data_IF_022933087268
#
_entry.id   IF_022933087268
#
_cell.length_a   1.000
_cell.length_b   1.000
_cell.length_c   1.000
_cell.angle_alpha   90.00
_cell.angle_beta   90.00
_cell.angle_gamma   90.00
#
_symmetry.space_group_name_H-M   'P 1'
#
loop_
_entity.id
_entity.type
_entity.pdbx_description
1 polymer ?
#
# COMPACT_ATOMS: atom_id res chain seq x y z
N UNK A 1 -28.23 -7.63 24.00
CA UNK A 1 -27.94 -7.41 25.63
C UNK A 1 -26.88 -6.83 24.75
N UNK A 2 -26.82 -5.29 25.04
CA UNK A 2 -26.67 -4.30 24.63
C UNK A 2 -24.99 -3.72 25.58
N UNK A 3 -24.09 -4.16 25.00
CA UNK A 3 -22.52 -3.07 25.71
C UNK A 3 -22.23 -2.81 24.99
N UNK A 4 -22.67 -1.11 25.77
CA UNK A 4 -22.64 0.26 25.43
C UNK A 4 -20.63 0.69 25.35
N UNK A 5 -20.71 0.85 23.93
CA UNK A 5 -19.59 2.20 24.17
C UNK A 5 -19.43 2.75 25.65
N UNK A 6 -17.99 2.65 25.93
CA UNK A 6 -17.25 3.23 27.49
C UNK A 6 -16.64 3.88 26.41
N UNK A 7 -16.74 4.99 25.99
CA UNK A 7 -15.70 6.00 25.48
C UNK A 7 -14.93 6.29 27.02
N UNK A 8 -13.61 5.70 26.99
CA UNK A 8 -12.56 5.83 28.23
C UNK A 8 -12.29 7.56 28.11
N UNK A 9 -12.89 8.45 28.28
CA UNK A 9 -12.38 9.92 28.57
C UNK A 9 -11.95 9.74 29.85
N UNK A 10 -10.97 10.06 30.52
CA UNK A 10 -9.19 9.91 31.52
C UNK A 10 -8.58 8.51 31.49
N UNK A 11 -7.70 8.90 30.48
CA UNK A 11 -6.39 8.04 30.89
C UNK A 11 -5.72 9.38 31.09
N UNK A 12 -5.25 9.10 32.25
CA UNK A 12 -4.01 10.68 33.37
C UNK A 12 -3.15 10.64 31.66
N UNK A 13 -3.32 11.91 31.26
CA UNK A 13 -1.89 12.02 30.20
C UNK A 13 -0.88 12.18 30.68
N UNK A 14 -0.03 11.37 30.15
CA UNK A 14 0.98 11.75 30.83
C UNK A 14 1.81 13.34 30.64
N UNK A 15 2.52 14.16 31.59
CA UNK A 15 2.80 14.98 31.34
C UNK A 15 4.04 15.23 30.37
N UNK A 16 4.53 14.66 29.65
CA UNK A 16 5.38 13.52 28.50
C UNK A 16 4.77 13.62 27.57
N UNK A 17 3.13 13.70 27.56
CA UNK A 17 2.61 13.24 26.03
C UNK A 17 2.29 14.52 25.31
N UNK A 18 3.03 14.56 24.20
CA UNK A 18 2.87 14.86 23.11
C UNK A 18 1.24 15.73 22.98
N UNK A 19 0.92 15.12 23.27
CA UNK A 19 -0.70 15.72 23.63
C UNK A 19 -0.95 16.59 24.67
N UNK A 20 -0.03 16.37 25.32
CA UNK A 20 -0.48 17.82 26.54
C UNK A 20 -0.08 19.07 26.17
N UNK A 21 0.38 19.57 24.79
CA UNK A 21 0.75 20.33 24.45
C UNK A 21 -0.21 21.32 23.70
N UNK A 22 -0.49 22.61 23.69
CA UNK A 22 -1.46 22.82 23.25
C UNK A 22 -1.34 22.71 21.16
N UNK A 23 -2.84 22.38 20.67
CA UNK A 23 -2.28 22.65 19.09
C UNK A 23 -2.14 23.23 18.75
N UNK A 24 -1.11 23.12 17.60
CA UNK A 24 -0.86 24.25 16.84
C UNK A 24 -2.14 24.63 15.68
N UNK A 25 -2.29 25.98 15.36
CA UNK A 25 -3.66 26.26 14.69
C UNK A 25 -3.30 26.28 13.31
N UNK A 26 -4.15 25.86 12.37
CA UNK A 26 -4.12 25.67 10.99
C UNK A 26 -4.18 27.11 10.43
N UNK A 27 -3.60 27.87 9.62
CA UNK A 27 -3.99 29.07 8.59
C UNK A 27 -4.77 28.41 7.75
N UNK A 28 -5.64 29.35 8.04
CA UNK A 28 -6.49 29.17 6.25
C UNK A 28 -6.10 27.83 4.83
N UNK A 29 -4.93 28.20 4.84
CA UNK A 29 -4.49 27.64 3.37
C UNK A 29 -3.73 26.08 4.06
N UNK A 30 -3.17 25.76 5.14
CA UNK A 30 -2.85 24.58 5.93
C UNK A 30 -4.44 23.71 5.78
N UNK A 31 -5.27 24.49 6.38
CA UNK A 31 -6.62 23.74 6.26
C UNK A 31 -7.23 23.25 5.36
N UNK A 32 -7.36 24.23 4.01
CA UNK A 32 -7.97 23.44 2.92
C UNK A 32 -6.68 22.48 2.60
N UNK A 33 -5.43 22.39 2.80
CA UNK A 33 -4.26 21.13 2.79
C UNK A 33 -5.05 20.05 3.31
N UNK A 34 -5.07 20.20 4.36
CA UNK A 34 -5.48 18.87 5.11
C UNK A 34 -6.89 18.15 4.88
N UNK A 35 -8.01 18.88 4.29
CA UNK A 35 -9.11 19.27 3.53
C UNK A 35 -8.81 18.22 2.87
N UNK A 36 -7.88 18.82 1.48
CA UNK A 36 -7.51 17.85 0.21
C UNK A 36 -6.95 16.72 0.77
N UNK A 37 -6.17 16.45 1.50
CA UNK A 37 -5.50 15.11 1.68
C UNK A 37 -6.26 14.34 2.44
N UNK A 38 -7.59 14.92 2.80
CA UNK A 38 -8.37 13.26 3.87
C UNK A 38 -9.85 13.32 2.38
N UNK A 39 -9.71 13.91 1.44
CA UNK A 39 -10.99 13.72 1.13
C UNK A 39 -10.26 12.76 -0.43
N UNK A 40 -8.95 13.36 -0.26
CA UNK A 40 -8.79 12.82 -2.23
C UNK A 40 -7.89 11.85 -1.98
N UNK A 41 -6.87 11.59 -0.48
CA UNK A 41 -5.50 10.86 -1.15
C UNK A 41 -5.38 10.06 -0.16
N UNK A 42 -5.78 10.36 1.02
CA UNK A 42 -5.92 9.39 2.48
C UNK A 42 -6.13 8.00 2.24
N UNK A 43 -7.06 8.30 1.12
CA UNK A 43 -8.05 6.44 0.58
C UNK A 43 -7.12 5.59 -0.10
N UNK A 44 -6.08 6.49 -0.59
CA UNK A 44 -4.95 5.60 -0.88
C UNK A 44 -4.04 4.76 -0.46
N UNK A 45 -3.87 5.36 0.91
CA UNK A 45 -2.99 5.22 1.76
C UNK A 45 -4.06 4.16 2.71
N UNK A 46 -5.45 4.60 3.01
CA UNK A 46 -5.95 3.42 3.59
C UNK A 46 -6.42 2.36 2.71
N UNK A 47 -6.27 1.96 1.79
CA UNK A 47 -6.78 1.14 0.59
C UNK A 47 -7.06 -0.26 1.40
N UNK A 48 -6.41 -0.69 2.10
CA UNK A 48 -5.78 -1.96 2.88
C UNK A 48 -5.87 -1.55 4.56
N UNK A 49 -6.33 -0.38 5.28
CA UNK A 49 -6.64 -0.34 6.50
C UNK A 49 -7.93 0.32 6.82
N UNK A 50 -8.85 -0.85 7.80
CA UNK A 50 -10.12 -0.78 8.13
C UNK A 50 -10.11 0.52 9.01
N UNK A 51 -9.07 0.69 9.73
CA UNK A 51 -9.37 2.14 10.32
C UNK A 51 -9.18 3.09 10.15
N UNK A 52 -9.06 3.24 8.56
CA UNK A 52 -8.23 4.54 7.88
C UNK A 52 -7.55 5.15 8.49
N UNK A 53 -6.46 5.08 8.98
CA UNK A 53 -5.60 5.85 9.95
C UNK A 53 -4.90 7.00 9.34
N UNK A 54 -4.57 6.92 8.08
CA UNK A 54 -4.34 8.03 7.45
C UNK A 54 -5.23 9.03 7.18
N UNK A 55 -6.76 8.69 6.70
CA UNK A 55 -7.61 9.93 6.94
C UNK A 55 -8.34 9.97 8.26
N UNK A 56 -7.91 9.43 9.29
CA UNK A 56 -8.66 9.66 10.21
C UNK A 56 -7.48 10.34 11.69
N UNK A 57 -6.31 9.38 11.32
CA UNK A 57 -5.68 9.89 12.65
C UNK A 57 -4.53 10.71 12.46
N UNK A 58 -3.90 10.76 10.92
CA UNK A 58 -3.54 11.36 10.46
C UNK A 58 -3.18 13.21 10.71
N UNK A 59 -4.78 13.57 10.21
CA UNK A 59 -4.89 15.07 10.47
C UNK A 59 -4.80 15.27 11.96
N UNK A 60 -5.66 14.21 12.68
CA UNK A 60 -5.42 15.02 13.85
C UNK A 60 -4.13 14.85 15.08
N UNK A 61 -2.96 13.88 14.28
CA UNK A 61 -1.94 14.08 14.86
C UNK A 61 -1.21 15.29 14.64
N UNK A 62 -1.24 15.60 13.19
CA UNK A 62 -1.15 16.75 12.34
C UNK A 62 -0.83 18.15 13.76
N UNK A 63 -1.70 18.28 14.06
CA UNK A 63 -2.40 19.48 15.16
C UNK A 63 -0.96 19.42 15.75
N UNK A 64 -0.65 18.15 16.28
CA UNK A 64 0.94 18.05 17.47
C UNK A 64 2.38 18.02 16.90
N UNK A 65 1.88 17.13 16.04
CA UNK A 65 2.97 16.28 14.92
C UNK A 65 4.14 17.28 13.98
N UNK A 66 4.35 18.24 13.82
CA UNK A 66 5.11 19.09 12.85
C UNK A 66 5.69 18.36 12.04
N UNK A 67 6.46 17.05 11.77
CA UNK A 67 6.89 15.92 10.84
C UNK A 67 5.46 15.53 9.65
N UNK A 68 4.31 15.16 10.15
CA UNK A 68 3.36 14.78 9.91
C UNK A 68 2.13 15.83 9.38
N UNK A 69 2.29 17.16 9.66
CA UNK A 69 1.88 18.15 9.52
C UNK A 69 2.49 19.01 8.02
N UNK A 70 3.82 19.03 8.34
CA UNK A 70 4.75 19.19 6.75
C UNK A 70 4.10 18.13 5.56
N UNK A 71 4.54 16.59 5.53
CA UNK A 71 4.57 16.12 5.31
C UNK A 71 3.11 15.78 4.30
N UNK A 72 1.83 15.84 5.51
CA UNK A 72 0.43 16.42 4.81
C UNK A 72 0.56 17.75 3.60
N UNK A 73 1.15 18.73 3.87
CA UNK A 73 0.91 19.79 3.33
C UNK A 73 1.78 19.66 1.98
N UNK A 74 3.56 19.25 1.92
CA UNK A 74 3.70 18.99 0.64
C UNK A 74 2.80 18.10 0.23
N UNK A 75 2.23 16.83 0.15
CA UNK A 75 1.86 16.00 -0.40
C UNK A 75 0.72 16.74 -1.14
N UNK A 76 -0.25 17.48 -0.37
CA UNK A 76 -1.27 18.02 -0.88
C UNK A 76 -1.49 19.01 -1.74
N UNK A 77 -0.49 20.12 -1.47
CA UNK A 77 0.30 20.91 -2.06
C UNK A 77 0.49 20.28 -3.63
N UNK A 78 0.81 19.85 -3.80
CA UNK A 78 1.23 18.87 -4.42
C UNK A 78 0.13 18.45 -5.92
N UNK A 79 -0.70 17.47 -4.74
CA UNK A 79 -1.83 17.03 -5.83
C UNK A 79 -3.14 18.31 -6.29
N UNK A 80 -2.87 19.27 -5.46
CA UNK A 80 -3.38 20.45 -5.80
C UNK A 80 -2.97 21.29 -7.21
N UNK A 81 -1.83 21.21 -7.03
CA UNK A 81 -1.10 21.69 -8.28
C UNK A 81 -0.80 20.87 -9.23
N UNK A 82 -1.01 19.53 -9.46
CA UNK A 82 -0.22 18.48 -10.45
C UNK A 82 -0.78 18.96 -11.82
N UNK A 83 -1.36 19.86 -12.30
CA UNK A 83 -2.33 20.07 -13.46
C UNK A 83 -1.91 21.59 -13.91
N UNK A 84 -1.13 21.86 -13.22
CA UNK A 84 -0.73 23.50 -13.41
C UNK A 84 1.32 23.43 -14.11
N UNK A 85 1.27 24.67 -14.90
CA UNK A 85 2.56 25.08 -15.34
C UNK A 85 3.47 25.26 -14.23
N UNK A 86 3.26 26.44 -13.13
CA UNK A 86 4.12 26.49 -11.83
C UNK A 86 3.78 25.60 -10.63
N UNK A 87 4.62 24.18 -10.70
CA UNK A 87 3.54 23.12 -9.17
C UNK A 87 4.38 23.12 -8.12
N UNK A 88 5.45 23.56 -7.83
CA UNK A 88 7.23 23.44 -7.30
C UNK A 88 6.95 24.25 -5.79
N UNK A 89 6.92 25.44 -5.74
CA UNK A 89 7.31 26.32 -5.02
C UNK A 89 6.49 25.78 -3.46
N UNK A 90 5.33 26.26 -2.91
CA UNK A 90 4.38 25.62 -1.78
C UNK A 90 4.61 24.45 -1.49
N UNK A 91 4.56 23.38 -2.66
CA UNK A 91 4.84 22.06 -1.97
C UNK A 91 6.43 21.60 -1.42
N UNK A 92 7.00 22.08 -2.00
CA UNK A 92 8.80 22.41 -2.15
C UNK A 92 9.46 22.77 -0.49
N UNK A 93 8.77 24.09 -0.50
CA UNK A 93 8.75 24.38 1.24
C UNK A 93 8.47 24.10 2.01
N UNK A 94 6.90 23.21 2.02
CA UNK A 94 6.30 22.09 2.79
C UNK A 94 7.68 21.12 3.28
N UNK A 95 8.03 20.31 1.50
CA UNK A 95 8.65 19.39 1.49
C UNK A 95 10.13 19.20 2.56
N UNK A 96 10.75 20.69 2.34
CA UNK A 96 11.98 21.04 2.73
C UNK A 96 12.10 20.89 4.54
N UNK A 97 10.78 21.58 4.97
CA UNK A 97 10.38 21.99 6.38
C UNK A 97 10.00 20.38 7.09
N UNK A 98 9.50 19.35 5.95
CA UNK A 98 9.50 17.92 6.46
C UNK A 98 10.85 17.51 6.54
N UNK A 99 11.77 17.70 5.75
CA UNK A 99 13.03 16.78 5.74
C UNK A 99 13.64 17.61 6.96
N UNK A 100 13.86 18.45 7.23
CA UNK A 100 14.72 19.15 8.13
C UNK A 100 13.92 18.80 9.68
N UNK A 101 13.18 18.26 9.57
CA UNK A 101 12.20 17.76 11.06
C UNK A 101 12.74 16.58 11.56
N UNK A 102 12.16 15.76 10.29
CA UNK A 102 12.45 14.10 9.84
C UNK A 102 13.97 13.69 10.15
N UNK A 103 14.83 14.75 9.60
CA UNK A 103 16.60 14.25 10.36
C UNK A 103 16.76 14.56 11.16
N UNK A 104 16.03 15.47 12.13
CA UNK A 104 16.20 15.97 13.68
C UNK A 104 15.73 14.85 14.19
N UNK A 105 14.36 14.34 13.81
CA UNK A 105 13.25 13.15 14.61
C UNK A 105 14.56 11.60 14.35
N UNK A 106 15.03 10.92 13.14
CA UNK A 106 15.85 10.07 12.95
C UNK A 106 17.12 10.21 13.36
N UNK A 107 17.92 11.60 13.43
CA UNK A 107 19.35 11.66 14.62
C UNK A 107 18.97 11.22 16.24
N UNK A 108 17.83 11.54 16.50
CA UNK A 108 17.37 11.12 17.95
C UNK A 108 16.84 9.86 18.16
N UNK A 109 16.52 9.36 17.12
CA UNK A 109 15.68 8.03 17.36
C UNK A 109 16.24 7.13 18.11
N UNK A 110 17.96 7.04 18.41
CA UNK A 110 18.66 6.11 18.59
C UNK A 110 18.34 4.21 18.16
N UNK A 111 17.94 4.46 17.00
CA UNK A 111 17.55 3.13 16.29
C UNK A 111 15.63 3.00 16.58
N UNK A 112 15.32 3.43 17.11
CA UNK A 112 13.80 3.04 17.25
C UNK A 112 13.05 4.45 16.61
N UNK A 113 12.49 4.27 15.23
CA UNK A 113 11.34 5.50 14.93
C UNK A 113 9.69 5.10 15.41
N UNK A 114 9.12 6.16 15.93
CA UNK A 114 8.02 6.64 16.24
C UNK A 114 7.11 6.21 15.09
N UNK A 115 6.07 5.85 15.06
CA UNK A 115 4.57 5.63 14.36
C UNK A 115 4.62 6.99 13.47
N UNK A 116 4.66 8.55 13.67
CA UNK A 116 4.30 9.65 13.21
C UNK A 116 5.75 10.01 12.58
N UNK A 117 6.68 9.37 12.76
CA UNK A 117 7.96 9.88 11.75
C UNK A 117 7.81 8.72 10.71
N UNK A 118 7.59 7.53 10.70
CA UNK A 118 7.19 6.70 9.65
C UNK A 118 6.03 6.52 8.93
N UNK A 119 5.12 6.83 9.29
CA UNK A 119 3.85 7.56 7.95
C UNK A 119 3.86 8.90 7.55
N UNK A 120 5.05 10.28 8.05
CA UNK A 120 5.37 11.30 7.20
C UNK A 120 6.32 10.80 6.47
N UNK A 121 7.18 9.80 6.08
CA UNK A 121 7.99 9.18 5.41
C UNK A 121 7.45 8.24 4.43
N UNK A 122 6.43 8.03 4.66
CA UNK A 122 5.47 7.00 3.58
C UNK A 122 4.38 7.77 2.98
N UNK A 123 4.09 9.26 3.57
CA UNK A 123 3.35 10.61 2.73
C UNK A 123 4.53 10.93 2.13
N UNK A 124 5.77 11.28 2.57
CA UNK A 124 6.57 12.05 1.55
C UNK A 124 7.04 11.00 0.49
N UNK A 125 6.93 9.62 0.43
CA UNK A 125 7.27 8.65 -0.46
C UNK A 125 6.11 8.77 -1.46
N UNK A 126 4.77 9.49 -1.20
CA UNK A 126 3.65 9.27 -1.82
C UNK A 126 3.72 10.59 -2.80
N UNK A 127 4.46 11.34 -2.21
CA UNK A 127 4.96 13.38 -2.56
C UNK A 127 5.82 12.71 -3.82
N UNK A 128 6.61 11.90 -3.85
CA UNK A 128 7.47 11.23 -4.97
C UNK A 128 6.88 10.90 -6.27
N UNK A 129 6.03 9.86 -6.04
CA UNK A 129 5.04 8.75 -6.76
C UNK A 129 4.16 9.85 -7.93
N UNK A 130 3.76 11.04 -7.44
CA UNK A 130 3.58 11.86 -7.94
C UNK A 130 3.61 12.98 -8.88
N UNK A 131 5.44 13.10 -9.27
CA UNK A 131 6.47 13.67 -9.93
C UNK A 131 6.64 12.89 -11.60
N UNK A 132 6.61 13.45 -12.49
CA UNK A 132 6.86 12.23 -13.67
C UNK A 132 7.95 11.96 -13.82
N UNK A 133 8.61 12.30 -13.10
CA UNK A 133 10.00 11.30 -12.94
C UNK A 133 10.04 11.00 -11.37
N UNK A 134 9.86 9.58 -11.23
CA UNK A 134 10.19 9.17 -9.63
C UNK A 134 11.59 9.02 -9.47
N UNK A 135 12.11 9.95 -8.53
CA UNK A 135 13.43 10.12 -7.94
C UNK A 135 13.67 9.23 -6.87
N UNK A 136 12.92 8.56 -6.17
CA UNK A 136 13.13 7.30 -5.22
C UNK A 136 14.03 7.84 -3.90
N UNK A 137 13.55 9.08 -3.57
CA UNK A 137 14.74 9.55 -2.37
C UNK A 137 14.49 9.02 -1.09
N UNK A 138 13.48 8.97 -0.97
CA UNK A 138 12.62 8.39 0.34
C UNK A 138 12.88 6.97 0.47
N UNK A 139 12.40 6.10 -0.64
CA UNK A 139 12.58 5.02 -1.21
C UNK A 139 13.78 4.05 0.06
N UNK A 140 14.87 4.76 0.03
CA UNK A 140 16.00 3.95 0.69
C UNK A 140 15.74 4.21 2.18
N UNK A 141 15.42 5.24 2.49
CA UNK A 141 15.35 5.44 4.14
C UNK A 141 14.29 4.72 4.45
N UNK A 142 13.07 4.67 3.62
CA UNK A 142 12.22 3.87 4.16
C UNK A 142 12.22 2.55 4.46
N UNK A 143 12.83 2.04 3.08
CA UNK A 143 12.97 0.41 3.16
C UNK A 143 14.14 0.04 4.73
N UNK A 144 14.87 0.86 4.71
CA UNK A 144 15.80 0.52 6.21
C UNK A 144 15.29 0.79 7.21
N UNK A 145 14.29 1.76 7.39
CA UNK A 145 13.01 1.97 8.69
C UNK A 145 12.43 0.64 8.73
N UNK A 146 11.91 0.26 8.00
CA UNK A 146 10.79 -0.59 8.14
C UNK A 146 11.62 -2.28 8.07
N UNK A 147 12.80 -2.65 7.66
CA UNK A 147 13.49 -3.53 7.86
C UNK A 147 14.09 -3.44 8.98
N UNK A 148 14.68 -2.58 9.65
CA UNK A 148 15.08 -2.14 10.94
C UNK A 148 13.77 -2.92 12.22
N UNK A 149 12.51 -2.77 11.66
CA UNK A 149 11.63 -2.87 12.39
C UNK A 149 11.59 -3.99 12.85
N UNK A 150 12.47 -4.75 14.20
CA UNK A 150 11.70 -5.92 14.64
C UNK A 150 10.80 -5.40 15.58
N UNK A 151 10.45 -4.28 16.02
CA UNK A 151 9.50 -3.84 16.95
C UNK A 151 8.60 -2.67 17.20
N UNK A 152 8.05 -2.74 16.29
CA UNK A 152 6.27 -2.18 15.67
C UNK A 152 5.99 -3.88 16.12
N UNK A 153 5.82 -3.68 17.50
CA UNK A 153 4.62 -4.65 17.80
C UNK A 153 3.36 -4.50 16.93
N UNK A 154 3.01 -5.33 16.20
CA UNK A 154 2.25 -5.26 14.61
C UNK A 154 0.74 -5.41 15.71
N UNK A 155 0.30 -4.56 16.25
CA UNK A 155 -0.68 -4.50 17.57
C UNK A 155 -1.76 -3.69 16.74
N UNK A 156 -1.81 -3.22 15.64
CA UNK A 156 -2.57 -2.63 14.88
C UNK A 156 -1.42 -0.76 14.89
N UNK A 157 -2.48 0.08 14.98
CA UNK A 157 -2.03 1.63 14.95
C UNK A 157 -2.05 2.06 13.59
N UNK A 158 -1.13 3.52 13.46
CA UNK A 158 -0.70 4.13 12.46
C UNK A 158 0.91 3.38 12.16
N UNK A 159 1.18 3.28 12.85
CA UNK A 159 2.82 2.36 12.33
C UNK A 159 2.55 1.51 11.78
N UNK A 160 1.89 0.35 11.93
CA UNK A 160 1.23 -1.12 11.01
C UNK A 160 0.53 -0.71 10.08
N UNK A 161 0.13 0.62 9.71
CA UNK A 161 -1.13 1.01 8.57
C UNK A 161 0.20 1.72 7.65
N UNK A 162 1.13 2.23 7.78
CA UNK A 162 1.96 2.97 7.26
C UNK A 162 3.18 1.84 7.05
N UNK A 163 3.36 0.83 7.61
CA UNK A 163 4.60 -0.01 7.45
C UNK A 163 3.54 -0.89 6.19
N UNK A 164 2.40 -1.52 5.50
CA UNK A 164 1.36 -2.41 4.83
C UNK A 164 1.42 -1.07 3.52
N UNK A 165 0.99 0.50 3.80
CA UNK A 165 1.76 1.19 3.02
C UNK A 165 3.02 1.29 2.02
N UNK A 166 3.79 1.39 3.40
CA UNK A 166 5.38 0.97 2.43
C UNK A 166 5.85 -0.03 1.86
N UNK A 167 4.83 -0.95 1.99
CA UNK A 167 5.52 -2.66 1.51
C UNK A 167 4.37 -2.71 0.08
N UNK A 168 3.37 -1.79 -0.16
CA UNK A 168 2.83 -1.74 -1.61
C UNK A 168 3.58 -0.90 -2.16
N UNK A 169 4.15 0.32 -2.14
CA UNK A 169 5.21 1.16 -2.65
C UNK A 169 6.21 0.87 -2.98
N UNK A 170 7.21 -0.31 -2.56
CA UNK A 170 8.22 -1.34 -2.66
C UNK A 170 7.68 -2.39 -4.18
N UNK A 171 6.63 -2.88 -3.96
CA UNK A 171 6.16 -3.40 -4.33
C UNK A 171 5.80 -2.66 -6.30
N UNK A 172 5.79 -1.98 -5.83
CA UNK A 172 4.90 -0.73 -6.99
C UNK A 172 6.85 -0.27 -7.63
N UNK A 173 7.69 -0.39 -7.08
CA UNK A 173 8.88 0.11 -7.55
C UNK A 173 9.94 -0.93 -8.10
N UNK A 174 9.17 -2.29 -7.54
CA UNK A 174 9.74 -3.23 -8.09
C UNK A 174 9.40 -3.42 -9.26
N UNK A 175 7.91 -3.80 -9.51
CA UNK A 175 6.87 -3.93 -10.40
C UNK A 175 7.64 -2.72 -11.70
N UNK A 176 7.91 -1.22 -11.63
CA UNK A 176 8.26 -0.44 -12.57
C UNK A 176 9.43 -0.70 -13.05
N UNK A 177 10.39 -0.83 -12.04
CA UNK A 177 11.57 -1.02 -12.47
C UNK A 177 12.46 -2.17 -12.30
N UNK A 178 12.03 -3.22 -12.32
CA UNK A 178 12.33 -4.37 -12.37
C UNK A 178 13.06 -4.65 -11.43
N UNK A 179 13.04 -4.31 -10.20
CA UNK A 179 14.28 -5.10 -9.44
C UNK A 179 13.72 -5.94 -8.30
N UNK A 180 14.68 -6.24 -7.11
CA UNK A 180 14.45 -6.87 -5.94
C UNK A 180 13.54 -5.82 -4.76
N UNK A 181 12.54 -6.11 -3.82
CA UNK A 181 12.00 -5.94 -3.03
C UNK A 181 12.86 -5.93 -1.98
N UNK A 182 13.00 -4.34 -1.69
CA UNK A 182 13.63 -4.13 -0.13
C UNK A 182 13.24 -4.56 0.79
N UNK A 183 11.99 -4.79 1.09
CA UNK A 183 10.85 -4.82 2.27
C UNK A 183 12.12 -6.46 3.25
N UNK A 184 11.82 -6.26 4.19
CA UNK A 184 11.76 -8.05 4.79
C UNK A 184 10.25 -7.97 5.43
N UNK A 185 10.08 -9.29 4.18
CA UNK A 185 8.65 -9.71 4.35
C UNK A 185 8.72 -10.63 5.54
N UNK A 186 9.30 -11.00 6.23
CA UNK A 186 9.19 -12.19 7.76
C UNK A 186 8.53 -10.86 8.81
N UNK A 187 8.86 -9.56 8.99
CA UNK A 187 8.43 -8.78 9.93
C UNK A 187 7.04 -9.14 9.54
N UNK A 188 6.10 -8.39 8.66
CA UNK A 188 4.96 -8.84 8.51
C UNK A 188 4.13 -10.18 8.77
N UNK A 189 4.57 -11.21 8.89
CA UNK A 189 4.41 -12.26 9.69
C UNK A 189 3.56 -12.29 10.67
N UNK A 190 4.69 -11.07 11.70
CA UNK A 190 3.71 -10.80 13.05
C UNK A 190 1.68 -10.35 13.14
N UNK A 191 2.02 -9.59 11.61
CA UNK A 191 0.50 -9.17 11.99
C UNK A 191 -0.36 -9.60 12.03
N UNK A 192 -1.26 -9.24 13.49
CA UNK A 192 -2.49 -10.31 13.59
C UNK A 192 -3.74 -10.39 12.06
N UNK A 193 -3.56 -9.72 10.79
CA UNK A 193 -3.78 -9.38 9.53
C UNK A 193 -4.16 -11.00 9.48
N UNK A 194 -2.89 -12.02 9.57
CA UNK A 194 -2.75 -13.41 8.77
C UNK A 194 -4.25 -14.13 9.83
N UNK A 195 -4.68 -13.74 10.70
CA UNK A 195 -5.42 -14.42 11.74
C UNK A 195 -6.83 -13.77 11.38
N UNK A 196 -7.08 -12.79 11.30
CA UNK A 196 -8.35 -11.99 11.15
C UNK A 196 -9.51 -12.78 9.55
N UNK A 197 -10.36 -12.12 9.99
CA UNK A 197 -11.45 -12.69 8.25
C UNK A 197 -12.00 -11.66 7.77
N UNK A 198 -11.56 -10.28 8.03
CA UNK A 198 -11.91 -9.01 7.67
C UNK A 198 -11.63 -8.81 6.07
N UNK A 199 -11.86 -7.97 5.33
CA UNK A 199 -11.57 -7.28 3.74
C UNK A 199 -10.50 -7.11 3.63
N UNK A 200 -9.90 -6.62 4.93
CA UNK A 200 -8.58 -5.86 4.95
C UNK A 200 -7.23 -6.47 5.17
N UNK A 201 -7.81 -7.53 5.95
CA UNK A 201 -7.04 -8.70 6.07
C UNK A 201 -6.73 -9.59 5.31
N UNK A 202 -8.18 -9.74 4.47
CA UNK A 202 -8.08 -10.49 2.56
C UNK A 202 -7.24 -9.78 2.23
N UNK A 203 -7.79 -7.92 1.91
CA UNK A 203 -6.78 -7.47 1.10
C UNK A 203 -4.72 -7.56 1.02
N UNK A 204 -4.71 -7.64 2.64
CA UNK A 204 -3.21 -7.46 2.69
C UNK A 204 -2.65 -8.67 2.86
N UNK A 205 -3.19 -9.60 3.13
CA UNK A 205 -2.74 -11.28 2.65
C UNK A 205 -2.22 -11.61 1.20
N UNK A 206 -3.19 -10.87 0.68
CA UNK A 206 -2.83 -11.07 -1.08
C UNK A 206 -1.85 -10.24 -1.53
N UNK A 207 -1.47 -8.71 -0.89
CA UNK A 207 -0.33 -7.65 -0.93
C UNK A 207 0.78 -8.35 -0.31
N UNK A 208 0.84 -9.32 1.04
CA UNK A 208 1.88 -9.87 1.28
C UNK A 208 2.29 -10.95 -0.23
N UNK A 209 0.80 -12.04 -0.79
CA UNK A 209 1.36 -12.99 -1.47
C UNK A 209 1.97 -12.49 -2.87
N UNK A 210 1.37 -11.21 -3.26
CA UNK A 210 2.43 -10.35 -4.54
C UNK A 210 3.54 -10.36 -4.35
N UNK A 211 3.84 -10.12 -2.93
CA UNK A 211 5.20 -9.76 -2.33
C UNK A 211 6.06 -10.55 -2.66
N UNK A 212 6.01 -12.04 -2.23
CA UNK A 212 6.66 -13.34 -2.18
C UNK A 212 6.53 -13.55 -3.45
N UNK A 213 5.68 -13.29 -4.09
CA UNK A 213 5.79 -14.08 -5.53
C UNK A 213 7.02 -13.15 -6.23
N UNK A 214 7.11 -11.79 -6.16
CA UNK A 214 8.23 -10.73 -6.26
C UNK A 214 9.52 -10.81 -5.75
N UNK A 215 9.92 -11.74 -4.64
CA UNK A 215 10.98 -12.02 -3.94
C UNK A 215 11.54 -13.37 -4.47
N UNK A 216 10.67 -14.37 -5.11
CA UNK A 216 11.00 -15.17 -5.57
C UNK A 216 11.67 -15.56 -6.90
N UNK A 217 11.14 -14.01 -7.41
CA UNK A 217 11.68 -13.60 -9.11
C UNK A 217 13.14 -12.94 -9.24
N UNK A 218 13.19 -11.70 -8.14
CA UNK A 218 14.37 -11.12 -8.48
C UNK A 218 15.41 -11.70 -6.62
N UNK A 219 15.71 -12.53 -6.49
CA UNK A 219 16.44 -12.66 -5.54
C UNK A 219 16.95 -11.76 -5.31
N UNK A 220 17.30 -11.31 -3.22
CA UNK A 220 18.57 -10.62 -3.03
C UNK A 220 19.32 -11.35 -2.43
N UNK A 221 20.43 -11.09 -2.39
CA UNK A 221 21.56 -11.59 -1.78
C UNK A 221 21.70 -12.29 -0.60
N UNK A 222 20.64 -11.81 0.25
CA UNK A 222 20.65 -12.01 1.45
C UNK A 222 18.96 -13.05 2.38
N UNK A 223 18.69 -14.12 1.26
CA UNK A 223 17.81 -15.09 1.97
C UNK A 223 17.42 -15.75 0.42
N UNK A 224 18.11 -17.08 0.35
CA UNK A 224 17.65 -18.12 -0.47
C UNK A 224 16.68 -18.68 0.25
N UNK A 225 15.57 -17.89 0.20
CA UNK A 225 14.11 -18.58 0.42
C UNK A 225 14.06 -19.87 -0.69
N UNK A 226 14.38 -21.13 -0.28
CA UNK A 226 13.72 -22.31 -1.05
C UNK A 226 12.76 -22.55 -1.01
N UNK A 227 11.78 -21.85 -1.03
CA UNK A 227 10.04 -21.84 -1.07
C UNK A 227 9.87 -22.34 -3.01
N UNK A 228 9.44 -23.56 -3.42
CA UNK A 228 9.53 -23.59 -4.66
C UNK A 228 8.24 -22.30 -5.25
N UNK A 229 8.58 -21.83 -6.26
CA UNK A 229 7.31 -21.52 -6.96
C UNK A 229 5.79 -21.67 -6.92
N UNK A 230 6.11 -23.16 -7.17
CA UNK A 230 4.61 -23.59 -7.07
C UNK A 230 3.96 -23.80 -5.50
N UNK A 231 4.73 -23.27 -4.52
CA UNK A 231 4.18 -23.50 -3.33
C UNK A 231 3.44 -21.74 -3.17
N UNK A 232 4.11 -21.07 -3.54
CA UNK A 232 3.60 -19.76 -3.69
C UNK A 232 2.67 -19.64 -4.71
N UNK A 233 2.40 -20.28 -6.21
CA UNK A 233 1.39 -20.00 -6.81
C UNK A 233 0.26 -20.95 -6.15
N UNK A 234 0.15 -21.96 -5.31
CA UNK A 234 -1.12 -22.53 -4.50
C UNK A 234 -1.59 -21.67 -3.15
N UNK A 235 -0.48 -20.66 -2.81
CA UNK A 235 -1.17 -19.88 -1.78
C UNK A 235 -1.87 -19.10 -2.83
N UNK A 236 -1.74 -18.12 -3.84
CA UNK A 236 -1.94 -17.03 -4.51
C UNK A 236 -3.14 -18.25 -4.71
N UNK A 237 -3.97 -19.05 -5.48
CA UNK A 237 -4.48 -19.93 -5.89
C UNK A 237 -5.36 -20.33 -4.96
N UNK A 238 -4.98 -20.60 -3.47
CA UNK A 238 -5.89 -20.76 -2.52
C UNK A 238 -6.40 -20.10 -1.50
N UNK A 239 -5.80 -18.57 -1.92
CA UNK A 239 -6.38 -17.31 -1.83
C UNK A 239 -7.54 -16.69 -2.47
N UNK A 240 -7.50 -16.88 -3.89
CA UNK A 240 -8.82 -16.99 -4.71
C UNK A 240 -9.97 -17.50 -4.49
N UNK A 241 -10.17 -18.98 -4.02
CA UNK A 241 -10.17 -19.80 -3.57
C UNK A 241 -11.30 -19.59 -1.91
N UNK A 242 -10.56 -19.08 -1.19
CA UNK A 242 -10.86 -18.54 0.24
C UNK A 242 -11.67 -17.62 0.48
N UNK A 243 -11.34 -16.53 -0.59
CA UNK A 243 -11.84 -14.91 -0.58
C UNK A 243 -13.55 -15.17 -0.45
N UNK A 244 -13.73 -14.13 0.70
CA UNK A 244 -15.43 -13.80 0.95
C UNK A 244 -16.32 -13.53 -0.49
N UNK A 245 -17.28 -13.73 -0.45
CA UNK A 245 -17.99 -13.68 -2.10
C UNK A 245 -18.26 -11.61 -2.20
N UNK A 246 -18.08 -11.35 -0.80
CA UNK A 246 -17.86 -9.72 -0.90
C UNK A 246 -16.63 -9.33 -2.04
N UNK A 247 -15.76 -10.42 -2.23
CA UNK A 247 -15.02 -9.44 -3.66
C UNK A 247 -15.20 -10.11 -4.75
N UNK A 248 -16.41 -11.06 -5.23
CA UNK A 248 -16.30 -10.96 -6.77
C UNK A 248 -17.04 -9.55 -7.04
N UNK A 249 -17.03 -9.65 -8.13
CA UNK A 249 -17.60 -8.38 -9.19
C UNK A 249 -19.01 -8.52 -8.80
N UNK A 250 -19.21 -6.83 -8.58
CA UNK A 250 -21.33 -6.81 -9.05
C UNK A 250 -21.62 -6.49 -10.47
N UNK A 251 -20.43 -6.41 -10.91
CA UNK A 251 -20.64 -5.96 -12.93
C UNK A 251 -19.40 -6.01 -13.37
N UNK A 252 -19.39 -7.19 -14.40
CA UNK A 252 -18.43 -7.37 -15.01
C UNK A 252 -18.91 -7.13 -16.65
N UNK A 253 -18.22 -6.62 -17.50
CA UNK A 253 -18.20 -5.73 -18.59
C UNK A 253 -16.86 -6.14 -19.46
N UNK A 254 -17.18 -6.93 -20.78
CA UNK A 254 -16.01 -7.48 -21.49
C UNK A 254 -15.39 -5.86 -22.04
N UNK A 255 -14.12 -6.43 -23.11
CA UNK A 255 -13.70 -5.16 -23.76
C UNK A 255 -15.02 -5.08 -25.25
N UNK A 256 -14.93 -4.19 -25.40
CA UNK A 256 -15.73 -3.08 -26.17
C UNK A 256 -15.37 -2.58 -27.10
N UNK A 257 -14.64 -2.97 -28.31
CA UNK A 257 -13.85 -2.09 -29.19
C UNK A 257 -14.59 -0.91 -30.29
N UNK A 258 -16.33 -1.02 -30.45
CA UNK A 258 -16.80 -0.90 -30.94
C UNK A 258 -17.45 0.99 -30.21
N UNK A 259 -17.63 0.54 -28.86
CA UNK A 259 -17.42 1.58 -27.81
C UNK A 259 -16.45 2.23 -27.22
N UNK A 260 -14.89 1.70 -27.95
CA UNK A 260 -13.81 2.66 -27.14
C UNK A 260 -13.28 1.98 -25.86
N UNK A 261 -13.87 0.67 -25.56
CA UNK A 261 -13.90 0.41 -23.95
C UNK A 261 -12.84 -0.65 -24.42
N UNK A 262 -10.83 -0.70 -24.29
CA UNK A 262 -10.25 -1.66 -24.70
C UNK A 262 -9.73 -2.65 -23.70
N UNK A 263 -10.84 -2.29 -22.31
CA UNK A 263 -10.35 -3.20 -21.13
C UNK A 263 -11.14 -3.58 -20.29
N UNK A 264 -11.36 -4.70 -19.82
CA UNK A 264 -12.79 -5.11 -19.09
C UNK A 264 -12.94 -3.88 -18.10
N UNK A 265 -14.27 -4.01 -17.71
CA UNK A 265 -14.73 -3.10 -16.62
C UNK A 265 -15.27 -3.77 -15.47
N UNK A 266 -14.24 -3.96 -15.03
CA UNK A 266 -15.18 -4.65 -13.31
C UNK A 266 -15.48 -3.81 -12.23
N UNK A 267 -16.40 -3.80 -11.55
CA UNK A 267 -17.47 -3.18 -9.93
C UNK A 267 -16.91 -4.06 -9.15
N UNK A 268 -16.63 -3.68 -8.50
CA UNK A 268 -16.46 -4.24 -7.00
C UNK A 268 -17.12 -3.07 -5.69
N UNK A 269 -17.88 -3.94 -4.47
CA UNK A 269 -18.45 -3.29 -4.00
C UNK A 269 -17.76 -2.60 -2.94
N UNK A 270 -15.99 -2.15 -2.56
CA UNK A 270 -15.16 -1.55 -1.76
C UNK A 270 -13.70 -1.71 -2.55
N UNK A 271 -13.14 -0.64 -2.27
CA UNK A 271 -11.58 -0.61 -2.07
C UNK A 271 -10.89 -1.63 -2.01
N UNK A 272 -11.13 -2.37 -0.79
CA UNK A 272 -10.23 -3.52 -0.37
C UNK A 272 -10.17 -4.71 -1.18
N UNK A 273 -11.64 -5.00 -2.00
CA UNK A 273 -11.52 -5.80 -3.13
C UNK A 273 -10.82 -5.51 -4.08
N UNK A 274 -11.32 -3.90 -4.75
CA UNK A 274 -10.27 -3.85 -5.64
C UNK A 274 -8.84 -4.22 -5.48
N UNK A 275 -8.31 -3.69 -4.47
CA UNK A 275 -7.07 -4.03 -3.74
C UNK A 275 -6.53 -5.43 -4.30
N UNK A 276 -7.71 -6.13 -3.31
CA UNK A 276 -7.18 -7.50 -3.43
C UNK A 276 -7.23 -8.16 -4.63
N UNK A 277 -8.07 -8.01 -5.55
CA UNK A 277 -8.22 -8.76 -6.98
C UNK A 277 -7.40 -8.09 -7.87
N UNK A 278 -6.50 -6.79 -7.67
CA UNK A 278 -5.73 -5.95 -8.66
C UNK A 278 -4.66 -7.07 -8.27
N UNK A 279 -3.83 -7.10 -6.82
CA UNK A 279 -2.92 -7.51 -6.45
C UNK A 279 -2.97 -9.01 -6.98
N UNK A 280 -3.86 -9.67 -6.93
CA UNK A 280 -4.23 -11.35 -6.80
C UNK A 280 -3.64 -11.43 -8.69
N UNK A 281 -4.44 -10.85 -9.61
CA UNK A 281 -4.19 -10.78 -11.02
C UNK A 281 -2.72 -10.59 -11.40
N UNK A 282 -2.55 -9.18 -10.87
CA UNK A 282 -1.01 -9.10 -11.21
C UNK A 282 0.30 -10.21 -10.52
N UNK A 283 -0.14 -10.93 -9.41
CA UNK A 283 0.69 -12.04 -8.94
C UNK A 283 0.24 -13.28 -9.98
N UNK A 284 -0.87 -13.34 -10.47
CA UNK A 284 -1.16 -14.52 -11.34
C UNK A 284 -0.35 -14.11 -12.88
N UNK A 285 -0.16 -12.69 -13.11
CA UNK A 285 0.69 -12.34 -14.65
C UNK A 285 2.48 -12.83 -14.07
N UNK A 286 2.86 -12.17 -13.03
CA UNK A 286 4.07 -11.91 -12.09
C UNK A 286 4.60 -13.61 -12.35
N UNK A 287 3.68 -14.33 -11.60
CA UNK A 287 4.14 -16.19 -11.30
C UNK A 287 4.12 -17.10 -12.67
N UNK A 288 3.20 -15.96 -13.57
CA UNK A 288 3.07 -17.10 -15.54
C UNK A 288 4.29 -16.74 -16.03
N UNK A 289 5.00 -15.10 -15.66
CA UNK A 289 6.55 -14.92 -16.21
C UNK A 289 7.47 -15.54 -16.43
N UNK A 290 7.60 -15.98 -14.94
CA UNK A 290 8.60 -17.28 -14.03
C UNK A 290 8.66 -18.25 -14.70
N UNK A 291 7.78 -18.73 -15.49
CA UNK A 291 7.56 -20.25 -16.37
C UNK A 291 8.93 -20.21 -17.05
N UNK A 292 9.86 -21.06 -17.05
CA UNK A 292 10.97 -21.05 -18.49
C UNK A 292 10.27 -21.33 -19.47
N UNK A 293 10.39 -20.44 -20.18
CA UNK A 293 9.80 -20.22 -22.00
C UNK A 293 10.81 -21.26 -22.56
N UNK A 294 10.73 -22.55 -22.95
CA UNK A 294 11.30 -23.75 -23.26
C UNK A 294 10.97 -22.87 -24.51
N UNK A 295 11.41 -22.02 -25.27
CA UNK A 295 11.02 -21.75 -26.95
C UNK A 295 12.07 -20.61 -27.68
N UNK A 296 13.00 -20.85 -28.27
CA UNK A 296 13.38 -20.21 -28.98
C UNK A 296 12.82 -19.10 -29.80
N UNK A 297 11.63 -19.65 -30.59
CA UNK A 297 10.41 -19.08 -31.59
C UNK A 297 9.53 -17.53 -30.84
N UNK A 298 9.88 -16.19 -31.30
CA UNK A 298 8.93 -15.41 -30.97
C UNK A 298 7.19 -15.84 -31.38
N UNK A 299 7.28 -16.72 -31.85
CA UNK A 299 5.48 -16.92 -32.42
C UNK A 299 5.33 -17.91 -31.14
N UNK A 300 5.78 -18.46 -30.70
CA UNK A 300 5.73 -19.74 -29.70
C UNK A 300 5.34 -18.76 -28.42
N UNK A 301 6.46 -17.77 -28.17
CA UNK A 301 6.34 -16.48 -27.11
C UNK A 301 4.62 -15.93 -27.09
N UNK A 302 4.38 -15.87 -28.04
CA UNK A 302 3.08 -15.04 -28.64
C UNK A 302 2.22 -15.88 -28.38
N UNK A 303 1.82 -16.88 -28.06
CA UNK A 303 1.16 -18.22 -28.11
C UNK A 303 1.46 -18.28 -26.89
N UNK A 304 1.67 -18.61 -25.79
CA UNK A 304 2.07 -18.11 -24.68
C UNK A 304 1.98 -17.25 -23.71
N UNK A 305 2.10 -16.36 -24.38
CA UNK A 305 1.02 -15.29 -23.88
C UNK A 305 0.07 -15.11 -24.22
N UNK A 306 -0.67 -15.35 -25.27
CA UNK A 306 -2.56 -15.67 -25.19
C UNK A 306 -2.87 -16.66 -24.22
N UNK A 307 -2.07 -17.99 -24.28
CA UNK A 307 -2.52 -18.84 -23.19
C UNK A 307 -2.51 -18.57 -21.88
N UNK A 308 -1.56 -17.74 -20.95
CA UNK A 308 -1.49 -16.62 -20.14
C UNK A 308 -2.62 -15.77 -20.03
N UNK A 309 -3.13 -15.18 -21.30
CA UNK A 309 -3.53 -14.19 -21.03
C UNK A 309 -4.83 -15.20 -20.78
N UNK A 310 -5.44 -16.49 -21.56
CA UNK A 310 -6.62 -17.53 -21.20
C UNK A 310 -6.62 -17.80 -20.02
N UNK A 311 -5.34 -17.98 -19.42
CA UNK A 311 -5.45 -18.78 -18.09
C UNK A 311 -5.90 -18.04 -17.11
N UNK A 312 -5.70 -16.44 -17.52
CA UNK A 312 -5.75 -15.34 -16.22
C UNK A 312 -6.73 -14.84 -16.98
N UNK A 313 -7.38 -15.33 -17.81
CA UNK A 313 -8.68 -14.73 -18.21
C UNK A 313 -10.14 -15.51 -18.17
N UNK A 314 -9.85 -16.87 -17.76
CA UNK A 314 -10.84 -17.84 -17.41
C UNK A 314 -11.18 -17.48 -15.83
N UNK A 315 -12.02 -16.94 -15.86
CA UNK A 315 -12.86 -17.17 -14.75
C UNK A 315 -13.11 -18.49 -14.11
N UNK A 316 -12.39 -19.24 -13.15
CA UNK A 316 -12.75 -20.05 -12.51
C UNK A 316 -14.86 -20.60 -11.98
N UNK A 317 -15.77 -19.56 -12.22
CA UNK A 317 -16.61 -19.29 -12.42
C UNK A 317 -17.47 -19.80 -13.52
N UNK A 318 -17.05 -20.88 -14.26
CA UNK A 318 -17.78 -21.46 -15.37
C UNK A 318 -17.57 -23.50 -15.46
N UNK A 319 -17.40 -23.26 -13.78
CA UNK A 319 -17.73 -24.31 -13.56
C UNK A 319 -18.54 -24.91 -12.52
N UNK A 320 -19.16 -23.94 -12.40
CA UNK A 320 -20.91 -24.05 -11.40
C UNK A 320 -21.70 -24.34 -12.24
N UNK A 321 -22.00 -24.61 -13.78
CA UNK A 321 -22.91 -24.84 -14.18
C UNK A 321 -22.79 -26.48 -15.41
N UNK A 322 -22.22 -27.30 -14.66
CA UNK A 322 -22.51 -28.50 -15.51
C UNK A 322 -22.40 -29.56 -14.29
N UNK A 323 -23.69 -29.69 -13.42
CA UNK A 323 -24.09 -30.72 -12.61
C UNK A 323 -25.81 -30.53 -12.68
N UNK A 324 -26.73 -30.68 -13.18
CA UNK A 324 -27.53 -30.62 -12.89
C UNK A 324 -28.37 -31.19 -14.76
#
# INVERSE_FOLDING_TARGET
MTRHLRYSSELVRSPDSPYSRPPMQFTTREAELIKNFTENMALWADATDMNRHFELEVPRRSLYFPVLRYAVFAFSSRHINRDKADTSTEALEYYNSCLSVLIEAVDKASGHIDEETLAAIAILRQYEEMDAEDMEMHLTGTSRIVNSMSEFDFNGGLGEAAAWLCLRQDIYVSLTRLRPLRSNLENYLQSDIFRRTDDAAYANRMVYLLARSLGSIYPSDSSISNESLESIRLDVDGWFDSKPAAFNPILESGRNKDEGKLLPTIWVLSPFHSVGLQYYHIAKIVLSMSLPIATDSVFEQIRESKKVEVRIQLPRILQWDLTD
#
